data_IF_314306631605
#
_entry.id   IF_314306631605
#
_cell.length_a   1.000
_cell.length_b   1.000
_cell.length_c   1.000
_cell.angle_alpha   90.00
_cell.angle_beta   90.00
_cell.angle_gamma   90.00
#
_symmetry.space_group_name_H-M   'P 1'
#
loop_
_entity.id
_entity.type
_entity.pdbx_description
1 polymer ?
#
# COMPACT_ATOMS: atom_id res chain seq x y z
N UNK A 1 3.96 -19.12 -45.67
CA UNK A 1 4.43 -17.66 -45.43
C UNK A 1 4.08 -17.56 -44.22
N UNK A 2 4.86 -18.21 -42.74
CA UNK A 2 4.11 -18.28 -41.51
C UNK A 2 3.66 -16.80 -41.00
N UNK A 3 3.32 -16.19 -40.67
CA UNK A 3 2.48 -14.59 -39.78
C UNK A 3 2.39 -15.30 -38.18
N UNK A 4 3.90 -14.88 -37.29
CA UNK A 4 3.86 -15.46 -36.40
C UNK A 4 2.73 -14.85 -35.36
N UNK A 5 1.86 -15.33 -34.94
CA UNK A 5 1.34 -15.36 -33.41
C UNK A 5 2.06 -14.82 -32.76
N UNK A 6 1.76 -12.97 -32.16
CA UNK A 6 2.35 -12.56 -31.06
C UNK A 6 1.34 -13.28 -29.45
N UNK A 7 2.23 -14.41 -29.22
CA UNK A 7 1.39 -14.25 -28.16
C UNK A 7 1.86 -13.41 -27.04
N UNK A 8 0.55 -12.48 -26.64
CA UNK A 8 1.23 -11.19 -25.79
C UNK A 8 1.44 -12.29 -24.29
N UNK A 9 3.33 -11.29 -24.09
CA UNK A 9 3.30 -11.60 -22.97
C UNK A 9 3.07 -12.17 -21.98
N UNK A 10 2.62 -12.48 -20.79
CA UNK A 10 2.11 -12.77 -19.37
C UNK A 10 2.38 -11.35 -18.67
N UNK A 11 1.61 -10.84 -18.36
CA UNK A 11 1.88 -9.12 -17.76
C UNK A 11 3.02 -9.43 -16.77
N UNK A 12 4.46 -8.65 -16.79
CA UNK A 12 5.30 -9.40 -16.02
C UNK A 12 4.68 -8.63 -14.64
N UNK A 13 4.56 -7.38 -14.82
CA UNK A 13 4.28 -6.96 -13.39
C UNK A 13 2.92 -7.94 -12.44
N UNK A 14 1.53 -7.89 -13.43
CA UNK A 14 0.72 -9.34 -12.46
C UNK A 14 1.58 -10.26 -12.41
N UNK A 15 2.32 -11.15 -12.73
CA UNK A 15 2.88 -12.07 -12.73
C UNK A 15 3.43 -11.99 -11.31
N UNK A 16 4.39 -10.89 -11.16
CA UNK A 16 5.20 -10.08 -10.16
C UNK A 16 4.32 -10.01 -8.57
N UNK A 17 3.01 -9.58 -8.95
CA UNK A 17 2.36 -9.10 -7.84
C UNK A 17 1.44 -10.58 -7.32
N UNK A 18 1.16 -11.14 -8.09
CA UNK A 18 0.78 -12.71 -8.21
C UNK A 18 1.35 -13.64 -7.21
N UNK A 19 2.85 -13.46 -7.39
CA UNK A 19 3.93 -14.41 -6.82
C UNK A 19 3.72 -13.80 -5.40
N UNK A 20 4.04 -11.46 -4.94
CA UNK A 20 4.29 -11.40 -3.92
C UNK A 20 3.00 -11.85 -3.06
N UNK A 21 1.69 -11.90 -3.50
CA UNK A 21 0.35 -12.01 -2.92
C UNK A 21 0.38 -13.69 -2.34
N UNK A 22 0.86 -14.46 -3.00
CA UNK A 22 1.39 -16.30 -3.14
C UNK A 22 2.18 -16.34 -1.62
N UNK A 23 3.22 -15.39 -1.58
CA UNK A 23 4.51 -15.35 -0.42
C UNK A 23 3.62 -14.41 0.76
N UNK A 24 2.86 -13.37 0.48
CA UNK A 24 1.75 -12.73 1.98
C UNK A 24 1.02 -13.28 2.41
N UNK A 25 0.48 -14.24 1.52
CA UNK A 25 -1.01 -15.17 2.12
C UNK A 25 -0.20 -16.07 2.89
N UNK A 26 0.39 -16.85 2.01
CA UNK A 26 1.37 -17.95 3.15
C UNK A 26 1.91 -17.61 4.26
N UNK A 27 2.71 -15.99 4.56
CA UNK A 27 3.38 -15.69 5.72
C UNK A 27 1.64 -15.59 6.42
N UNK A 28 0.57 -14.75 6.32
CA UNK A 28 -0.51 -14.43 7.15
C UNK A 28 -0.91 -15.57 7.86
N UNK A 29 -1.17 -16.85 6.61
CA UNK A 29 -1.69 -17.98 7.34
C UNK A 29 -0.86 -18.47 8.37
N UNK A 30 0.69 -18.61 8.30
CA UNK A 30 1.65 -19.20 9.50
C UNK A 30 1.82 -18.27 10.59
N UNK A 31 0.76 -16.78 11.22
CA UNK A 31 0.91 -16.49 12.07
C UNK A 31 0.42 -17.06 13.42
N UNK A 32 -1.05 -17.82 12.31
CA UNK A 32 -2.52 -18.09 13.74
C UNK A 32 -2.63 -17.07 14.70
N UNK A 33 -2.59 -15.96 14.12
CA UNK A 33 -3.26 -14.69 14.76
C UNK A 33 -4.72 -14.61 13.93
N UNK A 34 -5.91 -14.09 14.85
CA UNK A 34 -6.72 -14.02 14.27
C UNK A 34 -7.19 -12.90 13.43
N UNK A 35 -6.72 -11.41 13.84
CA UNK A 35 -7.13 -10.60 12.91
C UNK A 35 -5.71 -9.81 12.53
N UNK A 36 -4.79 -10.37 11.11
CA UNK A 36 -3.61 -9.80 11.40
C UNK A 36 -3.45 -8.71 10.78
N UNK A 37 -2.75 -7.84 10.57
CA UNK A 37 -2.63 -6.70 9.88
C UNK A 37 -0.96 -6.63 9.26
N UNK A 38 -1.47 -6.48 7.76
CA UNK A 38 -0.17 -6.42 6.42
C UNK A 38 -0.33 -5.02 6.37
N UNK A 39 0.71 -4.16 6.39
CA UNK A 39 1.64 -3.13 6.02
C UNK A 39 2.11 -3.17 4.29
N UNK A 40 1.70 -2.45 3.63
CA UNK A 40 2.06 -2.72 1.84
C UNK A 40 2.98 -1.13 1.70
N UNK A 41 3.91 -1.04 1.81
CA UNK A 41 4.87 0.35 1.20
C UNK A 41 5.37 0.20 0.27
N UNK A 42 5.81 1.21 -0.85
CA UNK A 42 6.46 1.18 -1.96
C UNK A 42 5.72 2.96 -2.71
N UNK A 43 6.94 3.17 -3.13
CA UNK A 43 6.61 4.29 -4.02
C UNK A 43 5.33 4.21 -4.99
N UNK A 44 5.08 5.42 -5.42
CA UNK A 44 3.61 5.63 -6.37
C UNK A 44 3.83 4.83 -7.25
N UNK A 45 2.79 4.41 -7.77
CA UNK A 45 3.18 3.56 -9.22
C UNK A 45 3.56 2.15 -9.02
N UNK A 46 4.44 1.71 -7.77
CA UNK A 46 5.05 0.62 -7.69
C UNK A 46 4.43 -0.58 -7.76
N UNK A 47 2.98 -0.75 -7.69
CA UNK A 47 1.97 -1.67 -7.93
C UNK A 47 0.94 -2.07 -6.37
N UNK A 48 1.17 -1.21 -5.26
CA UNK A 48 1.13 -1.57 -4.38
C UNK A 48 -0.40 -2.10 -4.24
N UNK A 49 -1.76 -1.01 -4.52
CA UNK A 49 -3.26 -1.16 -4.77
C UNK A 49 -3.97 -2.79 -5.52
N UNK A 50 -2.20 -2.71 -6.15
CA UNK A 50 -2.96 -3.73 -7.11
C UNK A 50 -2.60 -5.75 -6.62
N UNK A 51 -0.89 -5.55 -5.36
CA UNK A 51 -1.42 -6.12 -4.14
C UNK A 51 -1.96 -6.59 -3.54
N UNK A 52 -2.57 -5.04 -3.03
CA UNK A 52 -3.82 -5.16 -1.83
C UNK A 52 -5.10 -5.96 -2.54
N UNK A 53 -5.32 -6.20 -4.00
CA UNK A 53 -6.35 -6.25 -4.65
C UNK A 53 -6.16 -7.66 -4.51
N UNK A 54 -4.57 -8.72 -5.23
CA UNK A 54 -4.55 -10.00 -5.31
C UNK A 54 -4.52 -10.32 -3.77
N UNK A 55 -4.03 -9.96 -2.55
CA UNK A 55 -4.35 -10.49 -1.26
C UNK A 55 -5.65 -10.55 -1.02
N UNK A 56 -6.39 -9.62 -0.81
CA UNK A 56 -7.83 -9.90 -0.63
C UNK A 56 -8.24 -10.87 -0.98
N UNK A 57 -8.53 -11.37 -2.17
CA UNK A 57 -8.86 -12.23 -3.41
C UNK A 57 -8.31 -13.24 -3.06
N UNK A 58 -7.33 -13.53 -2.07
CA UNK A 58 -6.63 -14.76 -2.17
C UNK A 58 -6.62 -14.94 -0.73
N UNK A 59 -6.95 -14.25 0.51
CA UNK A 59 -7.05 -14.27 1.41
C UNK A 59 -7.19 -15.53 2.38
N UNK A 60 -6.57 -15.91 3.42
CA UNK A 60 -6.52 -17.27 3.99
C UNK A 60 -7.76 -17.37 4.74
N UNK A 61 -8.35 -18.42 4.28
CA UNK A 61 -9.69 -18.94 5.49
C UNK A 61 -11.30 -17.85 4.59
N UNK A 62 -10.83 -17.65 3.46
CA UNK A 62 -11.78 -16.40 2.63
C UNK A 62 -13.05 -15.84 3.43
N UNK A 63 -12.56 -15.43 4.93
CA UNK A 63 -13.23 -14.45 5.43
C UNK A 63 -13.18 -12.90 4.82
N UNK A 64 -13.62 -12.04 5.51
CA UNK A 64 -13.88 -10.45 5.32
C UNK A 64 -12.46 -10.14 5.41
N UNK A 65 -11.57 -9.60 4.58
CA UNK A 65 -10.56 -8.25 4.85
C UNK A 65 -10.52 -7.46 4.69
N UNK A 66 -10.02 -5.84 5.48
CA UNK A 66 -10.20 -4.30 5.86
C UNK A 66 -9.39 -3.92 4.65
N UNK A 67 -9.35 -3.00 4.00
CA UNK A 67 -8.24 -2.19 3.11
C UNK A 67 -8.41 -1.08 3.32
N UNK A 68 -7.26 -0.23 4.20
CA UNK A 68 -7.19 1.28 4.21
C UNK A 68 -5.94 1.68 3.24
N UNK A 69 -6.10 2.46 2.46
CA UNK A 69 -4.96 3.06 1.23
C UNK A 69 -4.85 4.88 1.43
N UNK A 70 -3.97 5.01 2.52
CA UNK A 70 -3.23 6.07 2.60
C UNK A 70 -3.77 7.27 1.64
N UNK A 71 -3.78 7.27 0.22
CA UNK A 71 -4.22 8.30 -0.98
C UNK A 71 -5.15 8.66 -0.36
N UNK A 72 -6.41 7.88 0.23
CA UNK A 72 -7.40 8.36 0.67
C UNK A 72 -7.47 9.40 1.82
N UNK A 73 -6.33 9.63 2.92
CA UNK A 73 -5.65 10.16 4.25
C UNK A 73 -4.64 11.24 4.06
N UNK A 74 -3.96 11.10 3.10
CA UNK A 74 -3.21 12.45 2.73
C UNK A 74 -3.71 13.69 2.58
N UNK A 75 -3.37 14.70 3.75
CA UNK A 75 -3.76 15.77 3.42
C UNK A 75 -3.22 16.72 2.41
N UNK A 76 -3.54 16.41 1.06
CA UNK A 76 -2.98 17.36 0.02
C UNK A 76 -1.89 16.89 -0.19
N UNK A 77 -0.52 17.59 -1.45
CA UNK A 77 0.10 17.31 -1.99
C UNK A 77 1.49 17.37 -0.83
N UNK A 78 1.54 17.84 -0.20
CA UNK A 78 2.39 17.63 1.55
C UNK A 78 1.95 16.74 2.26
N UNK A 79 1.08 16.33 2.31
CA UNK A 79 0.58 15.33 3.15
C UNK A 79 1.06 14.00 3.47
N UNK A 80 2.33 13.66 3.02
CA UNK A 80 2.81 12.21 3.06
C UNK A 80 2.56 11.81 4.82
N UNK A 81 3.39 12.19 5.57
CA UNK A 81 4.00 12.15 6.70
C UNK A 81 2.37 12.34 7.67
N UNK A 82 1.90 13.72 7.03
CA UNK A 82 0.55 13.54 8.42
C UNK A 82 -0.54 12.23 8.11
N UNK A 83 -0.02 12.14 6.77
CA UNK A 83 -1.50 10.44 6.41
C UNK A 83 -0.97 9.65 6.79
N UNK A 84 0.44 9.54 6.88
CA UNK A 84 0.81 8.25 7.66
C UNK A 84 0.72 8.16 9.40
N UNK A 85 0.64 9.60 9.85
CA UNK A 85 0.85 9.90 11.17
C UNK A 85 -0.82 9.36 11.74
N UNK A 86 -1.47 9.98 10.75
CA UNK A 86 -3.10 9.78 10.67
C UNK A 86 -3.33 8.53 10.91
N UNK A 87 -2.83 7.75 9.53
CA UNK A 87 -3.10 6.12 9.99
C UNK A 87 -2.52 5.63 10.90
N UNK A 88 -1.36 5.85 11.61
CA UNK A 88 -0.69 5.36 12.62
C UNK A 88 -1.82 5.17 14.10
N UNK A 89 -2.49 6.92 14.09
CA UNK A 89 -2.93 7.24 15.50
C UNK A 89 -4.42 7.00 15.55
N UNK A 90 -5.24 6.63 14.25
CA UNK A 90 -6.54 6.46 14.45
C UNK A 90 -7.18 5.02 13.08
N UNK A 91 -6.16 4.54 12.91
CA UNK A 91 -6.33 2.94 12.29
C UNK A 91 -5.87 2.02 12.65
N UNK A 92 -4.26 2.01 12.87
CA UNK A 92 -2.83 0.95 12.89
C UNK A 92 -3.01 0.81 14.70
N UNK A 93 -3.07 1.89 15.60
CA UNK A 93 -2.66 1.96 17.03
C UNK A 93 -4.27 1.21 17.69
N UNK A 94 -5.49 1.86 17.12
CA UNK A 94 -6.74 1.21 17.56
C UNK A 94 -6.83 -0.08 17.40
N UNK A 95 -6.58 -0.33 16.30
CA UNK A 95 -6.56 -2.15 16.14
C UNK A 95 -5.46 -2.93 16.60
N UNK A 96 -4.65 -2.18 17.18
CA UNK A 96 -3.85 -3.45 17.39
C UNK A 96 -4.04 -3.79 19.07
N UNK A 97 -4.97 -2.22 19.36
CA UNK A 97 -5.62 -2.10 21.07
C UNK A 97 -6.75 -3.08 21.10
N UNK A 98 -7.73 -3.71 19.79
CA UNK A 98 -8.91 -4.42 19.67
C UNK A 98 -10.09 -3.18 19.69
N UNK A 99 -9.89 -1.94 19.43
CA UNK A 99 -10.50 -0.68 19.23
C UNK A 99 -10.73 -0.48 18.13
N UNK A 100 -12.30 -0.03 17.60
CA UNK A 100 -12.76 0.53 16.18
C UNK A 100 -11.81 1.47 16.20
N UNK A 101 -11.33 1.37 15.07
CA UNK A 101 -10.37 2.81 14.51
C UNK A 101 -11.39 3.51 13.78
N UNK A 102 -11.42 5.06 13.43
CA UNK A 102 -12.32 6.03 12.35
C UNK A 102 -11.29 7.27 12.20
N UNK A 103 -11.19 7.24 10.51
CA UNK A 103 -10.69 7.90 10.43
C UNK A 103 -11.45 8.63 9.26
N UNK A 104 -11.18 9.67 9.23
CA UNK A 104 -11.63 10.27 7.80
C UNK A 104 -11.37 10.67 6.21
N UNK A 105 -11.74 10.20 5.03
CA UNK A 105 -10.97 10.67 3.98
C UNK A 105 -10.69 12.37 3.12
N UNK A 106 -9.68 12.39 2.80
CA UNK A 106 -9.17 13.47 2.56
C UNK A 106 -10.04 13.35 0.83
N UNK A 107 -10.73 14.84 0.99
CA UNK A 107 -11.11 15.35 -0.57
C UNK A 107 -10.27 15.85 -1.20
N UNK A 108 -9.35 15.41 -2.49
CA UNK A 108 -8.80 16.10 -3.43
C UNK A 108 -8.86 16.85 -4.52
N UNK A 109 -10.76 16.99 -4.50
CA UNK A 109 -11.07 17.94 -5.52
C UNK A 109 -11.54 19.41 -4.73
N UNK A 110 -12.20 18.91 -3.39
CA UNK A 110 -11.91 20.10 -2.97
C UNK A 110 -10.84 20.76 -1.45
N UNK A 111 -10.19 19.97 -0.98
CA UNK A 111 -9.05 19.86 -0.04
C UNK A 111 -9.29 19.94 1.31
N UNK A 112 -10.45 19.42 1.39
CA UNK A 112 -10.82 19.08 2.98
C UNK A 112 -11.29 17.53 3.33
N UNK A 113 -10.97 17.73 4.62
CA UNK A 113 -11.93 16.39 5.34
C UNK A 113 -13.43 15.91 4.59
N UNK A 114 -13.73 14.79 4.81
CA UNK A 114 -15.11 14.56 4.35
C UNK A 114 -15.55 13.78 5.21
N UNK A 115 -16.21 12.60 4.51
CA UNK A 115 -17.29 11.08 5.54
C UNK A 115 -15.60 10.21 6.29
N UNK A 116 -16.49 9.87 7.02
CA UNK A 116 -15.72 8.86 8.07
C UNK A 116 -15.86 7.49 7.67
N UNK A 117 -14.93 6.77 8.05
CA UNK A 117 -14.94 5.51 7.59
C UNK A 117 -14.41 4.93 8.96
N UNK A 118 -15.10 3.34 9.43
CA UNK A 118 -15.00 2.50 10.83
C UNK A 118 -13.91 1.63 10.26
N UNK A 119 -12.56 1.02 11.12
CA UNK A 119 -11.77 -0.06 10.85
C UNK A 119 -12.25 -1.31 12.25
N UNK A 120 -12.91 -2.04 11.64
CA UNK A 120 -13.09 -3.11 12.52
C UNK A 120 -12.20 -3.78 13.06
N UNK A 121 -11.91 -4.20 14.58
CA UNK A 121 -10.75 -4.57 14.95
C UNK A 121 -10.61 -6.25 15.19
N UNK A 122 -11.98 -6.45 15.07
CA UNK A 122 -12.64 -7.89 14.82
C UNK A 122 -11.97 -9.13 13.55
N UNK A 123 -11.68 -7.66 12.63
CA UNK A 123 -11.43 -8.45 11.04
C UNK A 123 -10.05 -8.09 10.61
N UNK A 124 -9.04 -8.80 9.98
CA UNK A 124 -7.74 -8.52 9.32
C UNK A 124 -7.78 -7.30 8.73
N UNK A 125 -6.65 -6.82 8.86
CA UNK A 125 -6.41 -5.36 7.85
C UNK A 125 -5.51 -5.37 6.69
N UNK A 126 -5.59 -4.79 6.02
CA UNK A 126 -4.09 -4.31 5.35
C UNK A 126 -4.06 -2.64 4.90
N UNK A 127 -2.93 -2.40 5.43
CA UNK A 127 -2.55 -0.81 5.14
C UNK A 127 -1.85 -0.62 3.90
N UNK A 128 -2.21 0.17 2.80
CA UNK A 128 -1.02 0.30 1.67
C UNK A 128 -1.02 1.75 1.63
N UNK A 129 0.10 2.07 1.48
CA UNK A 129 0.27 3.84 0.82
C UNK A 129 1.88 4.15 1.08
N UNK A 130 2.49 4.91 0.06
CA UNK A 130 3.78 5.18 -0.07
C UNK A 130 4.01 6.27 1.58
N UNK A 131 5.16 5.85 2.08
CA UNK A 131 5.44 6.14 3.60
C UNK A 131 5.07 5.15 4.63
N UNK A 132 3.97 4.34 4.56
CA UNK A 132 3.39 3.28 5.33
C UNK A 132 3.93 2.52 6.41
N UNK A 133 5.51 2.72 5.72
CA UNK A 133 6.50 1.29 6.59
C UNK A 133 7.64 2.43 7.04
N UNK A 134 7.69 2.78 8.11
CA UNK A 134 8.02 3.48 8.98
C UNK A 134 8.75 2.97 10.36
N UNK A 135 9.87 3.58 11.27
CA UNK A 135 9.45 2.83 12.33
C UNK A 135 8.58 2.81 13.49
N UNK A 136 7.59 3.80 13.29
CA UNK A 136 6.46 4.00 14.38
C UNK A 136 5.51 3.59 14.01
N UNK A 137 5.21 2.78 13.19
CA UNK A 137 4.08 1.96 12.05
C UNK A 137 4.74 0.29 12.50
N UNK A 138 5.96 0.05 12.10
CA UNK A 138 6.39 -1.02 12.04
C UNK A 138 6.14 -2.39 12.86
N UNK A 139 6.01 -1.98 14.15
CA UNK A 139 5.88 -2.75 15.12
C UNK A 139 4.20 -2.75 15.10
N UNK A 140 3.46 -2.24 14.61
CA UNK A 140 1.79 -2.62 14.45
C UNK A 140 1.38 -3.61 13.17
N UNK A 141 2.62 -4.01 12.76
CA UNK A 141 2.23 -4.98 11.42
C UNK A 141 2.69 -6.25 12.07
N UNK A 142 1.61 -7.58 11.85
CA UNK A 142 2.30 -8.91 11.52
C UNK A 142 2.90 -9.18 10.36
N UNK A 143 2.61 -8.78 9.14
CA UNK A 143 3.62 -9.16 8.05
C UNK A 143 3.56 -7.47 7.24
N UNK A 144 5.04 -7.24 6.95
CA UNK A 144 5.41 -6.04 6.32
C UNK A 144 6.38 -5.94 4.70
N UNK A 145 5.70 -5.63 3.75
CA UNK A 145 6.10 -5.62 2.80
C UNK A 145 6.23 -4.09 1.99
N UNK A 146 7.64 -4.36 1.46
CA UNK A 146 7.47 -3.32 0.11
C UNK A 146 7.70 -3.18 -0.99
N UNK A 147 7.53 -3.20 -1.90
CA UNK A 147 7.41 -2.92 -3.74
C UNK A 147 8.53 -2.15 -3.79
N UNK A 148 9.63 -2.51 -4.68
CA UNK A 148 10.62 -1.93 -5.74
C UNK A 148 10.02 -1.86 -6.69
N UNK A 149 10.32 -0.76 -7.71
CA UNK A 149 10.03 -0.42 -8.69
C UNK A 149 10.59 0.50 -9.59
N UNK A 150 11.38 0.32 -10.85
CA UNK A 150 12.38 1.15 -11.42
C UNK A 150 11.75 2.45 -11.44
N UNK A 151 11.90 3.54 -11.19
CA UNK A 151 11.82 4.91 -11.43
C UNK A 151 11.14 5.18 -12.87
N UNK A 152 11.55 4.52 -13.97
CA UNK A 152 10.80 5.24 -15.02
C UNK A 152 9.79 4.25 -15.00
N UNK A 153 9.48 2.73 -14.45
CA UNK A 153 8.51 2.42 -14.71
C UNK A 153 7.41 2.74 -14.01
N UNK A 154 7.66 2.99 -12.99
CA UNK A 154 6.42 3.92 -11.58
C UNK A 154 6.11 4.97 -12.04
N UNK A 155 7.02 5.65 -12.45
CA UNK A 155 6.55 7.08 -13.14
C UNK A 155 5.60 7.09 -14.24
N UNK A 156 6.09 6.23 -15.27
CA UNK A 156 5.10 5.96 -15.99
C UNK A 156 3.90 5.42 -16.14
N UNK A 157 3.12 4.51 -15.10
CA UNK A 157 2.32 3.95 -14.35
C UNK A 157 1.62 4.87 -13.83
N UNK A 158 2.29 5.61 -12.92
CA UNK A 158 1.28 6.63 -12.18
C UNK A 158 1.35 7.95 -12.79
N UNK A 159 1.71 8.52 -13.68
CA UNK A 159 0.92 9.01 -14.77
C UNK A 159 -0.16 8.40 -15.67
N UNK A 160 0.19 7.39 -16.26
CA UNK A 160 -1.06 6.75 -16.57
C UNK A 160 -2.55 6.71 -16.01
N UNK A 161 -2.25 6.60 -14.96
CA UNK A 161 -2.93 6.35 -13.72
C UNK A 161 -3.86 7.80 -13.26
N UNK A 162 -3.02 8.59 -13.02
CA UNK A 162 -3.52 9.88 -12.51
C UNK A 162 -3.37 11.19 -13.16
N UNK A 163 -3.25 10.91 -14.31
CA UNK A 163 -2.86 12.02 -15.37
C UNK A 163 -2.31 13.09 -15.09
N UNK A 164 -3.06 14.18 -15.61
CA UNK A 164 -2.48 15.69 -15.42
C UNK A 164 -2.95 16.06 -14.42
N UNK A 165 -4.06 15.24 -13.48
CA UNK A 165 -3.91 16.26 -11.78
C UNK A 165 -2.98 16.00 -11.04
N UNK A 166 -2.12 14.90 -11.14
CA UNK A 166 -0.46 14.54 -10.83
C UNK A 166 0.38 15.03 -11.86
N UNK A 167 0.57 15.39 -12.32
CA UNK A 167 1.69 15.24 -13.24
C UNK A 167 2.45 16.96 -12.51
N UNK A 168 1.87 18.14 -12.63
CA UNK A 168 2.38 19.01 -12.03
C UNK A 168 3.24 18.56 -10.27
N UNK A 169 2.60 17.58 -9.49
CA UNK A 169 3.05 17.56 -8.28
C UNK A 169 3.92 16.56 -8.31
N UNK A 170 4.63 15.38 -9.63
CA UNK A 170 5.30 14.70 -9.52
C UNK A 170 6.75 14.77 -8.52
N UNK A 171 6.99 15.68 -8.53
CA UNK A 171 8.32 15.96 -8.32
C UNK A 171 8.35 16.49 -6.57
N UNK A 172 7.30 16.97 -6.13
CA UNK A 172 6.84 17.71 -4.87
C UNK A 172 6.94 16.01 -3.94
N UNK A 173 6.07 15.08 -4.17
CA UNK A 173 5.29 14.09 -3.87
C UNK A 173 6.56 12.99 -4.05
N UNK A 174 6.97 12.80 -5.14
CA UNK A 174 8.74 12.12 -5.47
C UNK A 174 9.75 12.62 -4.18
N UNK A 175 9.88 13.81 -3.72
CA UNK A 175 10.36 14.34 -3.11
C UNK A 175 10.61 13.97 -1.32
N UNK A 176 8.89 13.69 -1.20
CA UNK A 176 8.38 13.16 -0.10
C UNK A 176 9.04 11.76 0.35
N UNK A 177 8.77 10.79 -0.74
CA UNK A 177 8.88 9.27 -0.76
C UNK A 177 10.53 9.41 -0.64
N UNK A 178 11.48 10.30 -1.17
CA UNK A 178 12.92 9.81 -1.05
C UNK A 178 12.75 10.22 0.44
N UNK A 179 12.69 11.45 1.03
CA UNK A 179 13.16 11.37 2.44
C UNK A 179 12.41 10.44 3.44
N UNK A 180 11.66 10.06 3.26
CA UNK A 180 10.82 8.57 4.01
C UNK A 180 11.98 8.08 3.69
N UNK A 181 12.49 7.00 2.29
CA UNK A 181 13.38 6.25 2.35
C UNK A 181 14.94 6.73 2.94
N UNK A 182 15.46 7.38 3.05
CA UNK A 182 16.81 8.04 3.08
C UNK A 182 15.92 7.95 4.77
N UNK A 183 15.18 8.05 5.52
CA UNK A 183 15.33 8.47 6.91
C UNK A 183 14.60 7.20 7.88
N UNK A 184 13.78 6.21 6.81
CA UNK A 184 13.35 5.09 7.65
C UNK A 184 13.72 4.04 6.89
N UNK A 185 14.13 3.97 6.27
CA UNK A 185 14.98 2.84 5.22
C UNK A 185 13.82 1.17 5.31
N UNK A 186 12.76 1.68 4.62
CA UNK A 186 11.84 0.90 4.85
C UNK A 186 12.34 -0.80 4.10
N UNK A 187 12.83 -0.53 3.64
CA UNK A 187 13.26 -1.98 3.17
C UNK A 187 13.96 -2.68 4.29
N UNK A 188 14.31 -2.66 4.97
CA UNK A 188 15.39 -2.93 6.06
C UNK A 188 14.24 -3.19 7.28
N UNK A 189 13.10 -2.41 7.37
CA UNK A 189 12.11 -2.86 7.69
C UNK A 189 10.87 -3.92 7.79
N UNK A 190 11.01 -4.19 5.92
CA UNK A 190 9.87 -5.64 5.40
C UNK A 190 10.52 -6.52 5.89
N UNK A 191 9.73 -7.59 6.00
CA UNK A 191 9.75 -9.01 6.27
C UNK A 191 9.91 -9.68 4.62
N UNK A 192 9.22 -8.67 3.42
CA UNK A 192 9.16 -9.58 2.19
C UNK A 192 9.61 -7.85 1.43
N UNK A 193 10.34 -8.09 0.55
CA UNK A 193 10.99 -7.22 -0.30
C UNK A 193 10.48 -7.64 -1.71
N UNK A 194 9.75 -7.20 -2.86
CA UNK A 194 9.53 -7.59 -4.04
C UNK A 194 9.58 -6.74 -4.88
N UNK A 195 10.05 -7.07 -6.05
CA UNK A 195 10.87 -6.41 -7.29
C UNK A 195 9.35 -6.02 -7.96
N UNK A 196 9.17 -5.39 -8.61
CA UNK A 196 8.10 -5.01 -9.61
C UNK A 196 8.57 -4.38 -10.65
N UNK A 197 8.56 -4.88 -12.41
CA UNK A 197 9.09 -4.43 -12.89
C UNK A 197 8.36 -2.93 -14.26
#
# INVERSE_FOLDING_TARGET
>A
MSSSSSRSRPDAVAAALLRAADTVTASVAALAAANPVVIVDGRSGAGKTSLVRALVARWPGGGRVQSVALDAIYPGWDGLQAGVDTARDLVLTPHARGEIGVWQRWDWEVGEYSEAHAVDPSLPLIVEGAGALQPSTAGLADVRVWLESPTASRRRRALARDGETYRPHWEQWAAQEERHIERDAPQSLADHVFAVP
#
